data_IF_882330656759
#
_entry.id   IF_882330656759
#
_cell.length_a   1.000
_cell.length_b   1.000
_cell.length_c   1.000
_cell.angle_alpha   90.00
_cell.angle_beta   90.00
_cell.angle_gamma   90.00
#
_symmetry.space_group_name_H-M   'P 1'
#
loop_
_entity.id
_entity.type
_entity.pdbx_description
1 polymer ?
#
# COMPACT_ATOMS: atom_id res chain seq x y z
N UNK A 1 17.88 -13.85 8.56
CA UNK A 1 17.02 -14.18 7.20
C UNK A 1 16.94 -12.85 6.21
N UNK A 2 17.18 -12.96 5.19
CA UNK A 2 17.30 -11.35 4.12
C UNK A 2 16.05 -11.96 3.67
N UNK A 3 14.68 -11.22 3.98
CA UNK A 3 13.51 -11.54 3.47
C UNK A 3 13.47 -10.62 2.17
N UNK A 4 13.47 -11.42 0.92
CA UNK A 4 14.10 -10.55 -0.32
C UNK A 4 12.35 -10.41 -0.50
N UNK A 5 11.67 -8.96 -0.56
CA UNK A 5 10.93 -8.37 -0.78
C UNK A 5 10.73 -8.03 -2.46
N UNK A 6 10.02 -9.00 -2.80
CA UNK A 6 9.82 -8.73 -4.80
C UNK A 6 8.45 -7.65 -4.40
N UNK A 7 9.00 -6.61 -5.66
CA UNK A 7 8.07 -5.57 -5.78
C UNK A 7 6.76 -5.96 -6.02
N UNK A 8 5.49 -5.97 -5.76
CA UNK A 8 3.75 -6.60 -6.25
C UNK A 8 3.44 -5.55 -7.23
N UNK A 9 3.72 -4.36 -6.86
CA UNK A 9 2.77 -3.19 -7.52
C UNK A 9 3.59 -2.03 -7.30
N UNK A 10 3.66 -1.02 -8.33
CA UNK A 10 4.07 0.07 -8.51
C UNK A 10 3.10 1.11 -8.83
N UNK A 11 2.96 2.23 -8.04
CA UNK A 11 1.41 3.19 -8.35
C UNK A 11 2.24 4.35 -8.24
N UNK A 12 1.54 5.54 -9.30
CA UNK A 12 2.11 6.50 -9.07
C UNK A 12 1.21 7.36 -8.09
N UNK A 13 1.78 8.87 -7.64
CA UNK A 13 1.32 9.47 -6.65
C UNK A 13 -0.11 9.50 -7.05
N UNK A 14 -0.77 9.45 -7.86
CA UNK A 14 -2.36 9.13 -8.18
C UNK A 14 -3.18 8.44 -7.91
N UNK A 15 -2.41 7.40 -8.63
CA UNK A 15 -3.16 6.16 -8.57
C UNK A 15 -2.75 5.58 -6.77
N UNK A 16 -1.89 6.03 -6.33
CA UNK A 16 -1.55 5.99 -4.34
C UNK A 16 -2.92 6.74 -4.09
N UNK A 17 -2.97 7.87 -4.67
CA UNK A 17 -4.42 8.72 -3.98
C UNK A 17 -5.53 8.20 -3.98
N UNK A 18 -6.19 7.28 -5.17
CA UNK A 18 -6.94 6.79 -5.00
C UNK A 18 -7.14 5.99 -4.60
N UNK A 19 -5.98 4.89 -4.40
CA UNK A 19 -5.62 3.75 -3.68
C UNK A 19 -6.09 3.80 -1.96
N UNK A 20 -5.88 4.99 -1.53
CA UNK A 20 -6.52 6.11 -0.49
C UNK A 20 -7.38 6.04 0.02
N UNK A 21 -8.16 7.06 -0.88
CA UNK A 21 -9.47 6.79 -1.05
C UNK A 21 -10.48 5.82 -0.59
N UNK A 22 -10.17 5.30 -1.62
CA UNK A 22 -10.54 3.63 -1.70
C UNK A 22 -10.56 2.69 -0.12
N UNK A 23 -9.12 2.90 0.85
CA UNK A 23 -9.17 2.15 1.84
C UNK A 23 -10.17 2.78 2.97
N UNK A 24 -10.34 4.55 2.89
CA UNK A 24 -10.74 5.58 3.78
C UNK A 24 -12.52 5.19 3.89
N UNK A 25 -12.77 5.08 2.46
CA UNK A 25 -14.37 4.84 1.94
C UNK A 25 -14.58 3.53 2.44
N UNK A 26 -13.70 2.56 2.48
CA UNK A 26 -14.17 1.49 3.02
C UNK A 26 -14.12 1.14 4.24
N UNK A 27 -13.06 1.93 5.20
CA UNK A 27 -13.28 2.04 6.41
C UNK A 27 -14.36 2.76 7.43
N UNK A 28 -14.84 3.75 6.20
CA UNK A 28 -16.19 4.98 7.05
C UNK A 28 -16.93 3.59 6.79
N UNK A 29 -17.48 3.11 5.74
CA UNK A 29 -18.59 2.42 5.48
C UNK A 29 -18.71 1.01 6.19
N UNK A 30 -17.57 0.35 6.84
CA UNK A 30 -17.41 -0.88 7.73
C UNK A 30 -17.27 -0.87 8.40
N UNK A 31 -16.26 -0.09 9.28
CA UNK A 31 -15.74 0.49 10.76
C UNK A 31 -14.81 -0.11 10.38
N UNK A 32 -13.96 -1.15 9.40
CA UNK A 32 -12.77 -1.99 9.77
C UNK A 32 -12.12 -0.93 8.29
N UNK A 33 -10.63 -1.90 8.40
CA UNK A 33 -9.88 -1.79 7.04
C UNK A 33 -10.38 -3.07 6.24
N UNK A 34 -10.08 -2.84 4.93
CA UNK A 34 -10.78 -4.03 3.90
C UNK A 34 -9.11 -4.80 3.85
N UNK A 35 -9.83 -5.97 3.63
CA UNK A 35 -8.40 -7.61 4.11
C UNK A 35 -7.79 -7.23 2.79
N UNK A 36 -8.20 -7.08 1.77
CA UNK A 36 -7.51 -6.58 0.45
C UNK A 36 -8.08 -5.67 -0.49
N UNK A 37 -7.48 -5.24 -1.82
CA UNK A 37 -8.19 -4.11 -2.51
C UNK A 37 -7.37 -5.06 -4.06
N UNK A 38 -7.89 -4.24 -4.69
CA UNK A 38 -7.59 -5.18 -6.28
C UNK A 38 -7.29 -3.75 -7.00
N UNK A 39 -5.94 -3.37 -7.21
CA UNK A 39 -5.48 -2.34 -8.66
C UNK A 39 -5.16 -3.15 -9.47
N UNK A 40 -5.81 -2.62 -10.38
CA UNK A 40 -5.59 -3.51 -11.87
C UNK A 40 -4.59 -4.56 -12.01
N UNK A 41 -6.05 -5.88 -11.58
CA UNK A 41 -6.21 -7.33 -11.30
C UNK A 41 -5.30 -7.81 -10.45
N UNK A 42 -4.71 -6.63 -9.48
CA UNK A 42 -3.66 -7.36 -8.71
C UNK A 42 -4.58 -7.00 -7.14
N UNK A 43 -4.51 -8.38 -6.67
CA UNK A 43 -4.97 -8.33 -5.20
C UNK A 43 -3.85 -7.81 -4.68
N UNK A 44 -3.89 -7.01 -3.76
CA UNK A 44 -3.08 -6.29 -2.32
C UNK A 44 -3.64 -6.62 -1.02
N UNK A 45 -2.69 -7.36 -0.61
CA UNK A 45 -3.22 -7.80 1.11
C UNK A 45 -3.32 -6.90 1.56
N UNK A 46 -3.85 -6.91 2.86
CA UNK A 46 -3.75 -5.39 4.13
C UNK A 46 -2.32 -5.49 5.16
N UNK A 47 -1.59 -6.31 5.03
CA UNK A 47 -0.38 -6.13 5.37
C UNK A 47 0.50 -5.69 3.81
N UNK A 48 0.24 -6.06 2.92
CA UNK A 48 1.21 -5.53 2.51
C UNK A 48 1.10 -3.82 1.95
N UNK A 49 -0.62 -3.35 1.95
CA UNK A 49 -0.85 -1.83 1.86
C UNK A 49 -0.13 -1.37 3.05
N UNK A 50 -0.58 -1.56 4.27
CA UNK A 50 -0.24 -1.18 5.13
C UNK A 50 1.16 -1.01 5.73
N UNK A 51 2.13 -1.51 4.80
CA UNK A 51 3.87 -1.32 4.93
C UNK A 51 3.77 -0.11 3.73
N UNK A 52 2.86 -0.39 2.72
CA UNK A 52 3.13 1.13 1.29
C UNK A 52 3.04 2.18 1.80
N UNK A 53 2.07 2.63 2.98
CA UNK A 53 1.50 3.77 3.86
C UNK A 53 2.39 3.81 4.90
N UNK A 54 2.83 3.42 5.33
CA UNK A 54 3.58 3.36 6.54
C UNK A 54 4.71 3.89 6.17
N UNK A 55 5.69 2.72 4.81
CA UNK A 55 6.69 3.77 4.08
C UNK A 55 6.37 5.08 3.55
N UNK A 56 5.30 5.20 3.03
CA UNK A 56 4.82 7.02 2.10
C UNK A 56 5.06 7.87 3.39
N UNK A 57 4.41 7.40 4.21
CA UNK A 57 4.43 8.32 5.53
C UNK A 57 5.79 8.79 5.83
N UNK A 58 6.60 7.68 6.18
CA UNK A 58 7.77 7.99 6.71
C UNK A 58 8.68 8.77 5.70
N UNK A 59 8.53 8.75 4.29
CA UNK A 59 9.27 9.38 3.41
C UNK A 59 8.94 10.75 3.31
N UNK A 60 7.47 10.91 3.59
CA UNK A 60 6.70 12.45 3.71
C UNK A 60 7.25 13.30 5.17
N UNK A 61 7.69 12.15 5.98
CA UNK A 61 8.16 12.99 7.44
C UNK A 61 9.35 13.33 6.83
N UNK A 62 10.30 13.00 5.91
CA UNK A 62 11.64 12.80 6.10
C UNK A 62 11.93 13.71 5.15
N UNK A 63 11.60 14.02 4.09
CA UNK A 63 11.63 14.87 2.78
C UNK A 63 10.60 15.86 2.64
N UNK A 64 9.44 16.11 3.69
CA UNK A 64 8.69 17.25 3.42
C UNK A 64 7.91 17.08 2.39
N UNK A 65 7.54 16.16 1.56
CA UNK A 65 6.98 16.13 -0.15
C UNK A 65 6.23 14.44 -0.15
N UNK A 66 5.10 14.38 -0.86
CA UNK A 66 4.95 13.14 -1.16
C UNK A 66 6.10 12.48 -2.22
N UNK A 67 5.97 11.11 -2.51
CA UNK A 67 7.13 10.42 -3.24
C UNK A 67 6.08 10.34 -4.63
N UNK A 68 6.84 10.29 -5.67
CA UNK A 68 6.50 10.21 -7.12
C UNK A 68 5.95 8.95 -7.48
N UNK A 69 6.64 7.86 -7.57
CA UNK A 69 6.04 6.56 -7.04
C UNK A 69 5.99 5.50 -5.79
N UNK A 70 4.94 5.06 -5.56
CA UNK A 70 5.00 3.99 -4.14
C UNK A 70 4.86 2.74 -4.70
N UNK A 71 6.22 1.86 -4.27
CA UNK A 71 6.45 0.42 -4.39
C UNK A 71 5.76 -0.31 -3.34
N UNK A 72 4.33 -1.18 -3.90
CA UNK A 72 3.70 -2.21 -3.19
C UNK A 72 4.55 -3.78 -2.82
N UNK A 73 5.28 -4.23 -1.92
CA UNK A 73 5.56 -5.31 -2.19
C UNK A 73 5.04 -6.47 -1.35
N UNK A 74 5.25 -7.95 -2.15
CA UNK A 74 4.82 -8.80 -1.82
C UNK A 74 5.34 -9.64 -0.81
N UNK A 75 4.36 -9.51 0.45
CA UNK A 75 5.26 -10.35 1.68
C UNK A 75 4.66 -12.16 1.42
N UNK A 76 5.90 -12.98 1.03
CA UNK A 76 5.46 -14.33 1.01
C UNK A 76 5.45 -14.38 2.33
N UNK A 77 4.62 -15.25 2.83
CA UNK A 77 4.61 -15.95 4.38
C UNK A 77 5.48 -17.11 3.97
N UNK A 78 6.96 -17.38 4.70
CA UNK A 78 7.11 -18.60 4.79
C UNK A 78 5.79 -19.68 4.94
N UNK A 79 5.40 -20.46 4.55
CA UNK A 79 4.58 -21.88 4.82
C UNK A 79 5.73 -22.60 6.08
#
# INVERSE_FOLDING_TARGET
MKIKKKIKKELSKKEYQSFIKEVIDYNTKKGNMPPHIIVDDTKIYKNEYIEAIENVNKFILENGRQPETVSIYAKRRKD
#
